data_IF_544485262325
#
_entry.id   IF_544485262325
#
_cell.length_a   1.000
_cell.length_b   1.000
_cell.length_c   1.000
_cell.angle_alpha   90.00
_cell.angle_beta   90.00
_cell.angle_gamma   90.00
#
_symmetry.space_group_name_H-M   'P 1'
#
loop_
_entity.id
_entity.type
_entity.pdbx_description
1 polymer ?
#
# COMPACT_ATOMS: atom_id res chain seq x y z
N UNK A 1 12.17 6.51 29.93
CA UNK A 1 10.87 6.57 30.47
C UNK A 1 10.31 5.21 29.17
N UNK A 2 10.31 4.24 29.15
CA UNK A 2 9.76 2.90 28.10
C UNK A 2 8.69 2.69 28.83
N UNK A 3 7.71 3.29 29.39
CA UNK A 3 6.49 2.69 29.93
C UNK A 3 5.37 3.36 29.77
N UNK A 4 5.46 4.58 28.78
CA UNK A 4 3.98 5.51 28.85
C UNK A 4 3.07 4.88 28.31
N UNK A 5 2.58 5.03 28.36
CA UNK A 5 0.14 4.97 28.15
C UNK A 5 0.89 5.06 26.15
N UNK A 6 1.21 6.17 25.65
CA UNK A 6 1.68 5.94 24.20
C UNK A 6 2.76 5.08 23.65
N UNK A 7 3.49 4.50 24.51
CA UNK A 7 4.31 3.55 23.82
C UNK A 7 3.01 2.00 23.45
N UNK A 8 2.05 1.57 24.68
CA UNK A 8 1.85 0.91 24.61
C UNK A 8 0.60 0.77 23.81
N UNK A 9 -0.01 2.08 23.40
CA UNK A 9 -1.01 2.39 21.84
C UNK A 9 -0.43 2.23 20.77
N UNK A 10 1.11 2.82 20.67
CA UNK A 10 2.03 2.40 19.21
C UNK A 10 1.97 0.71 19.61
N UNK A 11 2.83 -0.22 20.44
CA UNK A 11 3.06 -1.62 20.16
C UNK A 11 1.37 -2.26 19.65
N UNK A 12 -0.33 -1.54 20.16
CA UNK A 12 -1.24 -2.02 19.46
C UNK A 12 -1.54 -1.80 18.33
N UNK A 13 -0.55 -0.57 17.65
CA UNK A 13 -0.96 -0.11 16.46
C UNK A 13 0.01 -0.84 15.21
N UNK A 14 1.21 -1.03 15.52
CA UNK A 14 2.47 -1.92 15.27
C UNK A 14 2.70 -3.25 15.42
N UNK A 15 2.64 -4.21 14.64
CA UNK A 15 3.29 -5.32 14.50
C UNK A 15 5.00 -5.51 14.26
N UNK A 16 6.03 -6.16 15.09
CA UNK A 16 6.94 -6.31 14.74
C UNK A 16 7.97 -5.79 15.65
N UNK A 17 9.11 -6.07 15.57
CA UNK A 17 10.22 -5.09 16.58
C UNK A 17 10.67 -4.30 15.30
N UNK A 18 11.20 -3.13 16.32
CA UNK A 18 11.66 -2.02 15.77
C UNK A 18 12.39 -2.25 14.68
N UNK A 19 13.49 -2.63 14.51
CA UNK A 19 14.56 -2.96 13.33
C UNK A 19 13.39 -3.23 12.58
N UNK A 20 12.54 -4.43 12.34
CA UNK A 20 11.67 -4.98 11.20
C UNK A 20 10.52 -3.75 10.59
N UNK A 21 10.18 -3.13 12.13
CA UNK A 21 9.42 -1.77 11.37
C UNK A 21 10.20 -0.71 10.37
N UNK A 22 10.97 -0.67 11.16
CA UNK A 22 12.45 0.22 10.14
C UNK A 22 12.68 -0.31 8.82
N UNK A 23 12.97 -2.03 8.66
CA UNK A 23 13.33 -2.21 7.49
C UNK A 23 12.16 -1.76 6.43
N UNK A 24 10.69 -2.23 6.82
CA UNK A 24 9.62 -1.94 6.02
C UNK A 24 9.17 -0.60 5.93
N UNK A 25 9.70 0.38 6.52
CA UNK A 25 9.51 1.60 6.33
C UNK A 25 10.64 2.27 5.61
N UNK A 26 11.93 1.50 5.32
CA UNK A 26 12.65 1.91 4.58
C UNK A 26 12.46 1.49 3.25
N UNK A 27 12.08 0.10 2.99
CA UNK A 27 11.26 0.15 1.44
C UNK A 27 10.89 1.28 0.67
N UNK A 28 9.52 1.60 1.57
CA UNK A 28 9.05 2.72 1.07
C UNK A 28 9.56 4.23 0.78
N UNK A 29 11.06 4.11 1.57
CA UNK A 29 11.53 5.26 0.94
C UNK A 29 12.86 4.89 -0.38
N UNK A 30 13.58 3.57 -0.37
CA UNK A 30 14.10 3.00 -1.11
C UNK A 30 13.58 2.75 -2.70
N UNK A 31 12.09 3.05 -2.61
CA UNK A 31 10.76 2.92 -3.85
C UNK A 31 10.70 3.88 -4.18
N UNK A 32 11.39 5.50 -3.60
CA UNK A 32 11.21 6.79 -4.18
C UNK A 32 10.37 7.57 -3.28
N UNK A 33 9.82 7.25 -2.29
CA UNK A 33 8.71 8.58 -1.22
C UNK A 33 9.71 8.78 -0.21
N UNK A 34 9.04 10.25 -0.58
CA UNK A 34 10.55 11.13 0.56
C UNK A 34 10.00 10.75 1.59
N UNK A 35 11.43 10.32 2.54
CA UNK A 35 10.98 10.53 3.92
C UNK A 35 9.58 10.75 5.35
N UNK A 36 9.51 12.49 4.55
CA UNK A 36 8.10 12.69 5.35
C UNK A 36 7.00 12.30 5.17
N UNK A 37 6.93 12.69 3.40
CA UNK A 37 5.61 11.65 3.28
C UNK A 37 5.73 10.46 4.07
N UNK A 38 6.75 9.23 3.65
CA UNK A 38 6.31 8.06 4.63
C UNK A 38 6.10 7.89 5.75
N UNK A 39 6.98 9.32 7.03
CA UNK A 39 6.37 8.86 7.80
C UNK A 39 5.29 9.87 8.26
N UNK A 40 4.50 10.37 7.34
CA UNK A 40 2.95 11.10 7.44
C UNK A 40 2.30 10.15 7.06
N UNK A 41 2.73 8.84 6.02
CA UNK A 41 1.45 7.79 5.78
C UNK A 41 1.45 6.61 6.69
N UNK A 42 2.20 6.26 7.22
CA UNK A 42 2.66 5.53 8.47
C UNK A 42 2.13 5.99 9.79
N UNK A 43 1.91 7.25 9.60
CA UNK A 43 1.44 7.70 11.07
C UNK A 43 -0.01 7.95 11.27
N UNK A 44 -0.54 7.95 9.47
CA UNK A 44 -2.33 7.64 9.17
C UNK A 44 -2.47 6.70 9.19
N UNK A 45 -1.64 5.35 8.59
CA UNK A 45 -2.05 3.96 8.17
C UNK A 45 -0.75 3.13 8.80
N UNK A 46 -0.55 3.07 9.96
CA UNK A 46 0.47 2.13 10.41
C UNK A 46 0.45 0.66 10.35
N UNK A 47 -0.81 0.14 10.13
CA UNK A 47 -0.95 -1.36 10.08
C UNK A 47 0.11 -2.05 8.71
N UNK A 48 -0.19 -0.86 7.42
CA UNK A 48 0.67 -0.81 6.35
C UNK A 48 2.00 -1.44 6.59
N UNK A 49 2.45 -1.45 7.37
CA UNK A 49 3.83 -1.90 8.31
C UNK A 49 4.04 -3.48 8.79
N UNK A 50 2.51 -4.13 8.73
CA UNK A 50 2.02 -5.21 9.26
C UNK A 50 2.30 -6.46 8.45
N UNK A 51 2.90 -5.91 7.42
CA UNK A 51 3.26 -6.60 6.14
C UNK A 51 4.77 -7.54 6.07
N UNK A 52 5.48 -8.79 5.56
CA UNK A 52 6.70 -8.61 5.69
C UNK A 52 6.81 -7.63 4.47
N UNK A 53 7.92 -7.67 4.81
CA UNK A 53 9.37 -6.73 4.14
C UNK A 53 9.04 -7.66 2.62
N UNK A 54 9.39 -8.64 2.08
CA UNK A 54 9.17 -9.41 0.83
C UNK A 54 7.91 -9.05 -0.13
N UNK A 55 7.17 -8.77 0.75
CA UNK A 55 5.76 -9.01 0.52
C UNK A 55 5.14 -7.20 -0.25
N UNK A 56 5.41 -6.81 1.29
CA UNK A 56 5.53 -5.04 0.55
C UNK A 56 6.20 -4.12 -0.94
N UNK A 57 7.49 -5.05 -0.94
CA UNK A 57 8.40 -4.89 -2.18
C UNK A 57 7.94 -4.99 -3.34
N UNK A 58 7.38 -6.85 -3.03
CA UNK A 58 6.88 -7.40 -4.20
C UNK A 58 5.99 -6.82 -4.69
N UNK A 59 4.47 -6.12 -3.66
CA UNK A 59 3.58 -5.17 -4.47
C UNK A 59 4.01 -4.02 -4.90
N UNK A 60 4.99 -3.04 -4.27
CA UNK A 60 5.41 -1.80 -5.04
C UNK A 60 5.91 -1.91 -6.39
N UNK A 61 6.87 -3.22 -6.59
CA UNK A 61 7.57 -3.59 -8.15
C UNK A 61 6.64 -4.14 -8.58
N UNK A 62 4.92 -4.43 -8.57
CA UNK A 62 3.99 -5.16 -9.14
C UNK A 62 3.43 -3.44 -9.43
N UNK A 63 3.23 -2.35 -8.70
CA UNK A 63 2.42 -1.51 -8.70
C UNK A 63 3.27 -0.28 -9.99
N UNK A 64 4.42 -0.15 -9.76
CA UNK A 64 5.21 0.61 -10.36
C UNK A 64 6.04 -0.05 -11.55
N UNK A 65 6.07 -1.37 -11.99
CA UNK A 65 6.51 -1.83 -12.79
C UNK A 65 5.19 -2.33 -14.04
N UNK A 66 4.34 -3.63 -13.33
CA UNK A 66 3.60 -4.00 -14.31
C UNK A 66 1.89 -3.54 -14.06
N UNK A 67 1.65 -2.23 -13.33
CA UNK A 67 0.29 -1.68 -13.44
C UNK A 67 0.69 0.02 -14.13
N UNK A 68 1.95 0.27 -13.77
CA UNK A 68 2.43 1.73 -14.64
C UNK A 68 1.70 3.12 -13.50
N UNK A 69 1.73 2.63 -12.68
CA UNK A 69 1.50 3.63 -11.48
C UNK A 69 2.35 4.32 -10.70
N UNK A 70 2.39 5.57 -10.61
CA UNK A 70 3.78 6.18 -10.24
C UNK A 70 3.46 5.53 -8.46
N UNK A 71 4.77 5.80 -7.91
CA UNK A 71 5.14 5.38 -6.54
C UNK A 71 3.97 6.22 -5.26
N UNK A 72 3.49 7.62 -5.70
CA UNK A 72 3.01 8.05 -5.08
C UNK A 72 1.54 7.99 -4.91
N UNK A 73 0.74 6.98 -6.00
CA UNK A 73 -0.35 6.64 -5.76
C UNK A 73 -0.54 5.70 -4.90
N UNK A 74 0.28 5.05 -3.73
CA UNK A 74 0.24 4.70 -2.74
C UNK A 74 0.14 6.09 -1.34
N UNK A 75 0.62 6.60 -1.89
CA UNK A 75 0.44 7.93 -0.53
C UNK A 75 -1.05 8.17 -0.62
N UNK A 76 -2.32 8.21 -1.95
CA UNK A 76 -3.31 8.42 -1.69
C UNK A 76 -4.57 7.33 -1.35
N UNK A 77 -3.38 6.02 -1.49
CA UNK A 77 -4.08 4.30 -1.40
C UNK A 77 -3.12 3.34 -0.49
N UNK A 78 -3.31 3.54 0.95
CA UNK A 78 -2.04 3.17 1.67
C UNK A 78 -2.45 1.85 1.49
N UNK A 79 -3.73 1.59 1.97
CA UNK A 79 -4.20 0.61 2.41
C UNK A 79 -4.02 -0.75 0.90
N UNK A 80 -3.64 -0.05 -0.43
CA UNK A 80 -3.22 -1.39 -1.26
C UNK A 80 -2.32 -2.44 -0.76
N UNK A 81 -1.46 -1.61 0.00
CA UNK A 81 -0.16 -2.91 0.99
C UNK A 81 -1.12 -3.92 1.64
N UNK A 82 -2.61 -3.48 1.71
CA UNK A 82 -2.64 -4.66 2.76
C UNK A 82 -3.64 -5.87 1.82
N UNK A 83 -4.53 -5.50 0.60
CA UNK A 83 -5.10 -6.61 -0.05
C UNK A 83 -4.63 -7.64 -0.66
N UNK A 84 -4.97 -8.79 -0.39
CA UNK A 84 -3.93 -10.23 -1.31
C UNK A 84 -3.71 -9.51 -2.66
N UNK A 85 -2.69 -10.18 -2.76
CA UNK A 85 -1.88 -10.96 -4.35
C UNK A 85 -3.27 -10.44 -5.35
N UNK A 86 -3.99 -12.13 -5.28
CA UNK A 86 -4.75 -12.49 -5.73
C UNK A 86 -5.74 -11.25 -5.73
N UNK A 87 -6.72 -10.50 -5.53
CA UNK A 87 -7.44 -9.64 -5.55
C UNK A 87 -6.92 -8.42 -6.15
N UNK A 88 -5.75 -8.28 -6.30
CA UNK A 88 -5.09 -6.90 -7.04
C UNK A 88 -5.06 -7.28 -8.31
N UNK A 89 -4.27 -8.70 -8.44
CA UNK A 89 -4.00 -9.21 -9.62
C UNK A 89 -5.33 -9.40 -10.74
N UNK A 90 -6.28 -9.96 -10.08
CA UNK A 90 -7.92 -10.26 -10.38
C UNK A 90 -8.64 -8.86 -11.04
N UNK A 91 -8.41 -7.87 -10.38
CA UNK A 91 -8.56 -6.37 -10.61
C UNK A 91 -8.33 -5.79 -11.31
N UNK A 92 -6.82 -5.79 -11.49
CA UNK A 92 -6.14 -4.68 -12.45
C UNK A 92 -5.83 -5.10 -13.31
N UNK A 93 -6.04 -6.74 -13.81
CA UNK A 93 -6.49 -7.25 -15.17
C UNK A 93 -7.92 -6.84 -15.39
N UNK A 94 -8.62 -6.78 -15.13
CA UNK A 94 -9.88 -6.67 -15.62
C UNK A 94 -10.08 -4.84 -15.94
N UNK A 95 -9.71 -4.17 -14.78
CA UNK A 95 -9.32 -2.51 -15.73
C UNK A 95 -8.35 -2.22 -16.50
N UNK A 96 -7.14 -2.98 -16.56
CA UNK A 96 -6.60 -3.22 -17.84
C UNK A 96 -7.20 -3.48 -19.06
N UNK A 97 -7.97 -4.34 -19.01
CA UNK A 97 -8.62 -4.64 -20.15
C UNK A 97 -9.68 -3.74 -20.56
N UNK A 98 -9.96 -3.32 -19.34
CA UNK A 98 -11.79 -2.11 -19.95
C UNK A 98 -10.57 -0.89 -20.51
N UNK A 99 -9.48 -0.59 -20.14
CA UNK A 99 -8.28 0.46 -20.42
C UNK A 99 -8.01 0.41 -21.96
N UNK A 100 -7.71 -1.04 -22.45
CA UNK A 100 -7.14 -1.24 -23.60
C UNK A 100 -8.54 -1.32 -24.87
N UNK A 101 -9.50 -0.87 -24.09
CA UNK A 101 -10.55 -0.97 -25.21
C UNK A 101 -11.50 0.46 -24.77
N UNK A 102 -10.96 1.53 -24.66
CA UNK A 102 -11.30 2.46 -24.15
C UNK A 102 -12.54 3.02 -23.53
N UNK A 103 -13.15 1.57 -22.83
CA UNK A 103 -13.91 1.89 -22.16
C UNK A 103 -14.37 2.82 -20.49
N UNK A 104 -12.62 3.12 -20.30
CA UNK A 104 -12.41 3.50 -19.37
C UNK A 104 -11.18 4.97 -19.31
N UNK A 105 -11.86 6.42 -19.68
CA UNK A 105 -10.74 7.41 -20.11
C UNK A 105 -10.19 7.90 -18.67
N UNK A 106 -10.41 7.58 -18.06
CA UNK A 106 -10.03 8.12 -16.57
C UNK A 106 -9.08 7.55 -15.63
N UNK A 107 -7.73 7.52 -15.52
CA UNK A 107 -7.25 6.88 -14.32
C UNK A 107 -7.87 6.54 -13.04
N UNK A 108 -7.90 5.19 -12.89
CA UNK A 108 -8.71 5.18 -11.43
C UNK A 108 -7.69 5.00 -10.33
N UNK A 109 -7.81 5.38 -9.04
CA UNK A 109 -7.33 5.42 -7.79
C UNK A 109 -7.37 4.09 -7.59
N UNK A 110 -6.31 3.66 -7.14
CA UNK A 110 -5.91 1.90 -6.22
C UNK A 110 -7.00 2.10 -4.93
N UNK A 111 -7.71 2.76 -4.53
CA UNK A 111 -9.01 2.33 -3.77
C UNK A 111 -10.12 2.19 -4.33
N UNK A 112 -10.19 3.02 -5.71
CA UNK A 112 -11.38 2.86 -6.37
C UNK A 112 -11.23 1.38 -6.90
N UNK A 113 -9.89 1.09 -7.09
CA UNK A 113 -9.98 -0.72 -8.16
C UNK A 113 -9.99 -1.63 -7.07
N UNK A 114 -8.93 -1.59 -6.23
CA UNK A 114 -8.80 -2.46 -5.60
C UNK A 114 -9.30 -2.12 -3.83
N UNK A 115 -10.15 -1.24 -3.01
CA UNK A 115 -10.43 -1.01 -2.09
C UNK A 115 -12.02 -1.17 -1.84
N UNK A 116 -12.73 -1.20 -2.95
CA UNK A 116 -14.58 -1.51 -3.28
C UNK A 116 -14.70 -2.32 -2.37
N UNK A 117 -16.09 -3.05 -1.84
CA UNK A 117 -16.14 -4.44 -2.72
C UNK A 117 -16.84 -5.13 -3.70
N UNK A 118 -16.99 -6.60 -3.14
CA UNK A 118 -16.52 -7.60 -4.31
C UNK A 118 -17.95 -6.94 -4.98
N UNK A 119 -19.44 -6.76 -4.16
CA UNK A 119 -20.64 -6.21 -4.85
C UNK A 119 -20.63 -5.24 -5.75
N UNK A 120 -19.27 -4.06 -5.29
CA UNK A 120 -19.47 -2.49 -5.89
C UNK A 120 -18.51 -2.95 -7.19
N UNK A 121 -17.60 -3.59 -7.18
CA UNK A 121 -16.47 -3.99 -8.19
C UNK A 121 -17.36 -4.47 -9.44
N UNK A 122 -18.08 -5.42 -9.42
CA UNK A 122 -18.86 -6.36 -10.79
C UNK A 122 -20.00 -5.53 -10.97
#
# INVERSE_FOLDING_TARGET
VENSDEMVIAQKKFQGRGDELQERFDCLVKAGLDYNVVTKVVKRAPHILSRPKDIIEKKISLLTGYLGYPIESLVESPTYLCYSMERIHKRFSMYIWLREREAVTLRLTLGTIVGVSNPRFV
#
